data_IF_030615490348
#
_entry.id   IF_030615490348
#
_cell.length_a   1.000
_cell.length_b   1.000
_cell.length_c   1.000
_cell.angle_alpha   90.00
_cell.angle_beta   90.00
_cell.angle_gamma   90.00
#
_symmetry.space_group_name_H-M   'P 1'
#
loop_
_entity.id
_entity.type
_entity.pdbx_description
1 polymer ?
#
# COMPACT_ATOMS: atom_id res chain seq x y z
N UNK A 1 -19.25 14.59 -14.65
CA UNK A 1 -18.51 14.57 -14.61
C UNK A 1 -18.59 13.72 -13.77
N UNK A 2 -18.85 13.85 -14.01
CA UNK A 2 -17.78 13.37 -13.60
C UNK A 2 -18.18 12.40 -13.41
N UNK A 3 -17.44 12.15 -12.92
CA UNK A 3 -16.89 11.82 -12.51
C UNK A 3 -17.26 10.81 -12.14
N UNK A 4 -17.66 9.86 -12.00
CA UNK A 4 -17.23 8.63 -11.51
C UNK A 4 -16.75 8.25 -10.99
N UNK A 5 -15.99 7.94 -11.20
CA UNK A 5 -14.64 7.31 -11.54
C UNK A 5 -14.16 8.29 -9.99
N UNK A 6 -13.37 8.44 -9.78
CA UNK A 6 -13.66 8.66 -8.94
C UNK A 6 -12.59 10.10 -9.13
N UNK A 7 -13.03 10.36 -9.63
CA UNK A 7 -12.19 11.40 -9.91
C UNK A 7 -11.58 12.31 -9.08
N UNK A 8 -10.57 12.63 -9.40
CA UNK A 8 -10.07 13.76 -8.20
C UNK A 8 -10.35 15.09 -8.74
N UNK A 9 -10.87 15.52 -8.61
CA UNK A 9 -10.20 16.61 -9.53
C UNK A 9 -11.38 16.96 -9.94
N UNK A 10 -11.90 17.48 -10.00
CA UNK A 10 -12.61 18.27 -10.62
C UNK A 10 -13.47 19.11 -10.12
N UNK A 11 -13.25 19.67 -9.96
CA UNK A 11 -14.19 21.03 -9.38
C UNK A 11 -14.34 21.64 -9.51
N UNK A 12 -15.32 22.19 -9.28
CA UNK A 12 -15.74 23.24 -9.41
C UNK A 12 -16.04 23.19 -7.86
N UNK A 13 -15.67 23.38 -7.87
CA UNK A 13 -15.61 23.95 -6.36
C UNK A 13 -16.35 23.67 -5.59
N UNK A 14 -16.76 23.52 -4.81
CA UNK A 14 -17.10 23.30 -4.08
C UNK A 14 -16.87 22.14 -3.36
N UNK A 15 -16.74 21.03 -3.21
CA UNK A 15 -17.03 20.64 -2.63
C UNK A 15 -15.67 20.17 -3.05
N UNK A 16 -15.06 19.91 -2.46
CA UNK A 16 -14.31 19.07 -2.09
C UNK A 16 -14.46 17.79 -2.09
N UNK A 17 -14.13 17.23 -3.07
CA UNK A 17 -14.39 16.13 -3.00
C UNK A 17 -13.01 15.28 -2.70
N UNK A 18 -12.73 14.71 -1.85
CA UNK A 18 -11.60 13.96 -1.62
C UNK A 18 -11.48 12.48 -2.71
N UNK A 19 -10.37 13.11 -2.78
CA UNK A 19 -10.12 11.63 -3.72
C UNK A 19 -9.89 10.67 -2.21
N UNK A 20 -10.51 9.71 -2.49
CA UNK A 20 -10.45 8.70 -1.66
C UNK A 20 -10.27 7.25 -2.54
N UNK A 21 -9.06 6.27 -1.83
CA UNK A 21 -9.15 5.27 -2.34
C UNK A 21 -10.14 4.16 -1.38
N UNK A 22 -10.95 3.37 -2.39
CA UNK A 22 -11.77 2.24 -1.89
C UNK A 22 -10.72 1.78 -1.12
N UNK A 23 -11.26 1.26 0.34
CA UNK A 23 -10.60 0.28 1.34
C UNK A 23 -10.45 -0.86 0.65
N UNK A 24 -9.29 -1.58 1.19
CA UNK A 24 -9.16 -2.93 0.65
C UNK A 24 -10.31 -4.05 1.54
N UNK A 25 -10.51 -4.74 0.37
CA UNK A 25 -12.04 -5.60 1.08
C UNK A 25 -11.29 -7.69 1.33
N UNK A 26 -11.02 -7.42 2.01
CA UNK A 26 -11.18 -9.03 2.90
C UNK A 26 -11.44 -10.41 1.44
N UNK A 27 -10.40 -11.16 1.21
CA UNK A 27 -11.05 -12.21 0.14
C UNK A 27 -10.71 -11.35 -1.30
N UNK A 28 -10.55 -10.38 -1.40
CA UNK A 28 -10.59 -9.53 -3.16
C UNK A 28 -9.44 -8.50 -2.95
N UNK A 29 -8.37 -9.83 -4.09
CA UNK A 29 -7.29 -8.68 -4.49
C UNK A 29 -7.54 -7.43 -5.04
N UNK A 30 -6.24 -6.40 -4.32
CA UNK A 30 -6.20 -5.17 -5.11
C UNK A 30 -5.07 -5.75 -5.99
N UNK A 31 -5.34 -5.14 -6.98
CA UNK A 31 -3.88 -4.94 -8.07
C UNK A 31 -4.04 -3.50 -8.67
N UNK A 32 -2.91 -2.56 -8.00
CA UNK A 32 -2.70 -1.17 -9.02
C UNK A 32 -1.29 -1.67 -9.95
N UNK A 33 -1.22 -1.06 -11.11
CA UNK A 33 -0.30 -1.15 -12.05
C UNK A 33 0.21 0.63 -12.17
N UNK A 34 1.32 0.91 -12.80
CA UNK A 34 1.30 1.89 -13.27
C UNK A 34 1.74 2.98 -12.12
N UNK A 35 1.90 2.81 -11.06
CA UNK A 35 2.37 3.59 -9.45
C UNK A 35 3.51 4.28 -10.10
N UNK A 36 3.95 5.48 -10.57
CA UNK A 36 5.21 6.22 -10.46
C UNK A 36 5.44 6.64 -9.00
N UNK A 37 6.69 6.27 -8.56
CA UNK A 37 7.18 7.15 -7.44
C UNK A 37 8.47 7.99 -7.65
N UNK A 38 8.06 9.32 -7.94
CA UNK A 38 9.36 10.31 -8.03
C UNK A 38 10.48 9.77 -7.16
N UNK A 39 11.53 10.60 -7.77
CA UNK A 39 13.03 10.07 -6.94
C UNK A 39 13.04 10.14 -5.32
N UNK A 40 14.04 9.44 -4.45
CA UNK A 40 13.06 9.50 -3.22
C UNK A 40 12.14 9.74 -2.61
N UNK A 41 11.15 9.46 -3.39
CA UNK A 41 9.60 9.62 -2.41
C UNK A 41 9.16 7.88 -2.37
N UNK A 42 8.00 7.98 -1.65
CA UNK A 42 7.08 6.85 -1.10
C UNK A 42 6.24 6.34 -1.54
N UNK A 43 5.49 5.77 -2.14
CA UNK A 43 3.73 5.42 -1.86
C UNK A 43 3.34 3.92 -0.66
N UNK A 44 2.44 4.72 -0.88
CA UNK A 44 1.55 3.87 0.69
C UNK A 44 0.91 3.17 0.24
N UNK A 45 0.87 2.25 0.49
CA UNK A 45 -0.98 1.16 0.87
C UNK A 45 -1.31 0.89 2.38
N UNK A 46 -1.99 1.85 2.76
CA UNK A 46 -2.52 1.39 4.27
C UNK A 46 -3.67 0.41 4.43
N UNK A 47 -3.60 -0.76 5.12
CA UNK A 47 -4.92 -1.48 5.58
C UNK A 47 -5.05 -1.80 6.87
N UNK A 48 -5.99 -1.39 8.07
CA UNK A 48 -6.27 -1.73 8.83
C UNK A 48 -6.54 -3.13 8.90
N UNK A 49 -5.44 -3.92 9.99
CA UNK A 49 -5.62 -5.59 9.82
C UNK A 49 -5.93 -5.41 11.14
N UNK A 50 -6.26 -6.60 11.57
CA UNK A 50 -6.65 -7.23 13.10
C UNK A 50 -5.82 -8.62 13.27
N UNK A 51 -5.95 -9.16 14.50
CA UNK A 51 -4.70 -10.01 14.69
C UNK A 51 -5.26 -11.61 14.13
N UNK A 52 -4.72 -12.42 13.81
CA UNK A 52 -5.17 -13.21 12.83
C UNK A 52 -5.52 -13.09 11.36
N UNK A 53 -5.38 -12.41 10.88
CA UNK A 53 -5.75 -11.89 9.35
C UNK A 53 -3.68 -11.70 9.06
N UNK A 54 -4.14 -12.28 7.24
CA UNK A 54 -2.85 -12.49 6.98
C UNK A 54 -2.76 -11.69 5.62
N UNK A 55 -1.70 -11.11 5.59
CA UNK A 55 -1.77 -10.25 4.08
C UNK A 55 -0.74 -10.64 3.36
N UNK A 56 -1.40 -10.94 2.25
CA UNK A 56 -0.10 -11.41 1.07
C UNK A 56 -0.31 -10.59 0.08
N UNK A 57 1.47 -10.07 -0.09
CA UNK A 57 1.90 -9.00 -1.02
C UNK A 57 2.74 -9.32 -2.14
N UNK A 58 2.56 -8.77 -3.03
CA UNK A 58 3.75 -8.55 -4.00
C UNK A 58 4.07 -8.07 -4.92
N UNK A 59 5.26 -7.22 -5.58
CA UNK A 59 5.45 -6.83 -6.36
C UNK A 59 6.36 -6.68 -7.11
N UNK A 60 6.00 -5.76 -8.83
CA UNK A 60 7.10 -5.85 -9.32
C UNK A 60 7.67 -4.13 -9.51
N UNK A 61 8.99 -3.95 -9.30
CA UNK A 61 9.19 -2.65 -9.75
C UNK A 61 10.03 -2.10 -11.02
N UNK A 62 10.34 -1.44 -11.67
CA UNK A 62 11.47 -0.82 -12.61
C UNK A 62 12.88 -0.40 -12.56
N UNK A 63 12.70 -0.43 -10.91
CA UNK A 63 14.19 -0.08 -10.46
C UNK A 63 14.31 -0.86 -9.11
N UNK A 64 15.30 -0.96 -8.21
CA UNK A 64 15.72 -1.38 -7.07
C UNK A 64 15.12 -0.53 -6.18
N UNK A 65 14.61 -0.79 -5.57
CA UNK A 65 13.35 0.19 -4.36
C UNK A 65 13.63 -0.54 -2.70
N UNK A 66 13.37 0.02 -1.74
CA UNK A 66 13.22 -0.67 -0.46
C UNK A 66 11.60 -0.73 -0.09
N UNK A 67 11.08 -1.70 0.22
CA UNK A 67 9.92 -2.32 0.89
C UNK A 67 9.84 -2.19 2.21
N UNK A 68 9.04 -2.26 2.87
CA UNK A 68 8.62 -2.57 4.16
C UNK A 68 7.34 -2.15 4.43
N UNK A 69 6.84 -3.20 5.34
CA UNK A 69 5.37 -2.92 6.35
C UNK A 69 5.36 -2.29 7.84
N UNK A 70 4.65 -1.32 7.62
CA UNK A 70 5.17 -0.76 9.07
C UNK A 70 3.94 -0.21 9.59
N UNK A 71 3.92 0.15 11.14
CA UNK A 71 2.74 0.75 11.75
C UNK A 71 3.63 1.56 12.77
N UNK A 72 2.44 2.22 13.33
CA UNK A 72 3.12 3.61 14.50
C UNK A 72 2.46 3.09 15.81
N UNK A 73 3.16 3.04 16.75
CA UNK A 73 2.61 2.76 18.26
C UNK A 73 3.33 3.95 18.78
N UNK A 74 2.14 4.76 19.24
CA UNK A 74 3.27 6.40 20.15
C UNK A 74 3.50 6.83 19.07
N UNK A 75 4.86 7.28 19.68
CA UNK A 75 5.59 8.01 18.53
C UNK A 75 6.38 7.34 17.51
N UNK A 76 6.71 5.87 17.97
CA UNK A 76 7.90 5.14 17.53
C UNK A 76 7.17 4.65 15.91
N UNK A 77 8.06 4.15 14.76
CA UNK A 77 7.35 3.55 14.17
C UNK A 77 7.95 1.82 13.69
N UNK A 78 7.15 1.27 13.99
CA UNK A 78 7.83 -0.18 13.60
C UNK A 78 7.78 -1.09 12.54
N UNK A 79 8.47 -1.14 11.92
CA UNK A 79 8.05 -2.26 10.68
C UNK A 79 8.66 -4.01 10.60
N UNK A 80 7.95 -4.57 10.86
CA UNK A 80 7.67 -5.73 10.70
C UNK A 80 7.87 -6.55 9.77
N UNK A 81 8.14 -6.29 8.71
CA UNK A 81 8.80 -6.60 7.45
C UNK A 81 9.93 -5.47 6.59
N UNK A 82 10.75 -5.82 6.60
CA UNK A 82 11.23 -4.92 5.75
C UNK A 82 12.36 -5.60 4.75
N UNK A 83 12.37 -5.16 3.46
CA UNK A 83 12.89 -5.82 2.15
C UNK A 83 13.97 -4.54 1.78
N UNK A 84 15.25 -5.10 1.67
CA UNK A 84 16.16 -4.25 0.81
C UNK A 84 15.50 -4.05 -0.42
N UNK A 85 16.87 -3.55 -1.28
CA UNK A 85 16.70 -3.08 -2.31
C UNK A 85 16.52 -3.94 -3.45
N UNK A 86 15.07 -4.02 -4.43
CA UNK A 86 14.59 -5.35 -4.93
C UNK A 86 13.87 -4.74 -6.33
N UNK A 87 13.66 -5.25 -7.25
CA UNK A 87 12.69 -4.84 -7.84
C UNK A 87 11.69 -5.83 -8.25
N UNK A 88 11.76 -7.07 -7.27
CA UNK A 88 10.33 -7.68 -7.57
C UNK A 88 10.36 -8.39 -5.88
N UNK A 89 9.37 -8.78 -5.46
CA UNK A 89 9.51 -9.14 -4.19
C UNK A 89 8.11 -10.09 -3.33
N UNK A 90 7.67 -10.95 -2.79
CA UNK A 90 6.62 -11.46 -2.23
C UNK A 90 6.27 -11.95 -0.59
N UNK A 91 5.52 -11.73 -0.44
CA UNK A 91 5.29 -12.87 1.18
C UNK A 91 4.05 -12.42 1.75
N UNK A 92 3.90 -13.41 3.08
CA UNK A 92 2.90 -13.09 3.51
C UNK A 92 2.80 -12.39 4.98
N UNK A 93 2.58 -11.53 5.69
CA UNK A 93 2.80 -10.76 6.98
C UNK A 93 1.47 -11.54 7.75
N UNK A 94 1.83 -12.45 8.91
CA UNK A 94 0.72 -12.97 9.81
C UNK A 94 0.47 -11.83 10.89
N UNK A 95 -0.28 -11.23 11.11
CA UNK A 95 -1.15 -10.19 11.80
C UNK A 95 -1.23 -10.58 13.49
N UNK A 96 -0.61 -9.83 13.91
CA UNK A 96 -0.45 -10.36 15.67
C UNK A 96 -1.38 -8.79 16.32
N UNK A 97 -1.16 -8.21 16.20
CA UNK A 97 -1.93 -6.89 16.70
C UNK A 97 -2.78 -5.89 15.70
N UNK A 98 -3.95 -5.79 16.60
CA UNK A 98 -4.60 -4.95 15.57
C UNK A 98 -3.94 -3.29 15.43
N UNK A 99 -4.03 -2.97 14.25
CA UNK A 99 -3.01 -1.68 13.78
C UNK A 99 -3.59 -1.19 12.16
N UNK A 100 -3.30 -0.11 11.89
CA UNK A 100 -3.20 0.31 10.48
C UNK A 100 -1.89 0.10 9.85
N UNK A 101 -1.79 -0.64 9.23
CA UNK A 101 -0.36 -0.84 8.64
C UNK A 101 -0.62 -0.45 6.77
N UNK A 102 0.94 0.16 6.75
CA UNK A 102 1.16 0.91 5.90
C UNK A 102 2.22 0.06 4.79
N UNK A 103 1.89 -0.40 3.69
CA UNK A 103 3.25 -1.49 2.84
C UNK A 103 3.86 0.45 2.02
N UNK A 104 5.02 0.41 2.07
CA UNK A 104 5.23 1.23 1.71
C UNK A 104 6.77 0.99 0.77
N UNK A 105 6.73 1.52 -0.02
CA UNK A 105 7.82 1.03 -1.47
C UNK A 105 8.60 2.56 -1.51
N UNK A 106 9.86 2.77 -1.17
CA UNK A 106 10.74 3.64 -1.38
C UNK A 106 12.21 3.49 -2.52
N UNK A 107 11.15 5.28 -3.16
CA UNK A 107 12.27 4.82 -4.10
C UNK A 107 13.50 5.14 -4.52
N UNK A 108 14.77 4.78 -5.07
CA UNK A 108 16.08 5.35 -5.16
C UNK A 108 16.26 6.88 -5.88
N UNK A 109 17.52 7.16 -6.43
CA UNK A 109 17.70 8.24 -7.41
C UNK A 109 17.03 8.07 -8.62
N UNK A 110 16.73 6.91 -9.10
CA UNK A 110 15.93 7.24 -10.14
C UNK A 110 14.44 6.99 -10.34
N UNK A 111 14.36 6.91 -9.21
CA UNK A 111 12.31 6.80 -8.94
C UNK A 111 11.98 5.23 -9.54
N UNK A 112 10.98 5.04 -9.57
CA UNK A 112 10.69 3.80 -9.88
C UNK A 112 9.04 3.69 -10.64
N UNK A 113 8.83 2.42 -11.27
CA UNK A 113 7.27 2.52 -11.53
C UNK A 113 7.14 1.10 -11.05
N UNK A 114 6.02 1.43 -10.29
CA UNK A 114 5.77 -0.17 -10.09
C UNK A 114 4.09 -0.29 -9.97
N UNK A 115 4.25 -1.81 -9.56
CA UNK A 115 2.86 -2.91 -9.70
C UNK A 115 2.67 -3.89 -8.66
N UNK A 116 1.68 -3.59 -8.01
CA UNK A 116 1.60 -4.47 -6.87
C UNK A 116 0.19 -4.96 -6.86
N UNK A 117 0.26 -6.07 -6.49
CA UNK A 117 -1.22 -6.84 -5.42
C UNK A 117 -1.19 -7.34 -3.85
N UNK A 118 -2.22 -6.85 -3.39
CA UNK A 118 -2.16 -7.07 -1.78
C UNK A 118 -4.03 -7.99 -1.77
N UNK A 119 -3.74 -8.82 -0.76
CA UNK A 119 -4.80 -9.72 -0.22
C UNK A 119 -5.01 -10.00 0.71
N UNK A 120 -5.95 -9.64 2.05
CA UNK A 120 -6.07 -9.78 2.83
C UNK A 120 -6.87 -11.02 2.89
N UNK A 121 -6.44 -11.83 4.19
CA UNK A 121 -6.68 -12.95 4.60
C UNK A 121 -7.67 -13.06 5.52
N UNK A 122 -8.42 -12.78 6.40
CA UNK A 122 -9.41 -12.85 7.73
C UNK A 122 -9.15 -13.83 8.15
N UNK A 123 -9.04 -13.67 9.57
CA UNK A 123 -8.83 -15.08 10.39
C UNK A 123 -9.88 -15.59 10.27
N UNK A 124 -10.18 -16.98 10.52
CA UNK A 124 -11.06 -17.63 10.53
C UNK A 124 -12.13 -17.70 11.24
N UNK A 125 -13.70 -17.78 11.25
CA UNK A 125 -14.57 -17.85 12.61
C UNK A 125 -15.51 -18.73 12.55
#
# INVERSE_FOLDING_TARGET
>A
MHRAKTVCGAALAVAAAACTTAPVVPGVPRDVAGVVIAPYQSHDECIRLAPGDRLDWRYESTEPLAFNIQYREDQAVLSPVVREQSTTDSGTFEVRLAQDYCLTWEAGPPGAIIRYRVLVRSAAR
#
